data_IF_051162926232
#
_entry.id   IF_051162926232
#
_cell.length_a   1.000
_cell.length_b   1.000
_cell.length_c   1.000
_cell.angle_alpha   90.00
_cell.angle_beta   90.00
_cell.angle_gamma   90.00
#
_symmetry.space_group_name_H-M   'P 1'
#
loop_
_entity.id
_entity.type
_entity.pdbx_description
1 polymer ?
#
# COMPACT_ATOMS: atom_id res chain seq x y z
N UNK A 1 9.52 8.91 -36.96
CA UNK A 1 9.47 7.32 -37.11
C UNK A 1 8.96 6.78 -35.90
N UNK A 2 8.69 5.39 -35.86
CA UNK A 2 7.72 4.65 -34.42
C UNK A 2 8.86 4.05 -33.93
N UNK A 3 8.68 4.29 -32.35
CA UNK A 3 9.85 3.62 -32.02
C UNK A 3 9.04 1.83 -31.97
N UNK A 4 7.80 1.56 -31.42
CA UNK A 4 7.90 0.45 -31.58
C UNK A 4 6.29 0.02 -32.53
N UNK A 5 6.51 -0.88 -32.73
CA UNK A 5 5.33 -1.54 -33.70
C UNK A 5 3.66 -1.48 -32.74
N UNK A 6 2.72 -0.86 -33.19
CA UNK A 6 1.42 -0.86 -32.51
C UNK A 6 0.94 -1.88 -32.77
N UNK A 7 0.60 -3.19 -33.25
CA UNK A 7 0.20 -4.51 -33.09
C UNK A 7 1.44 -5.69 -32.02
N UNK A 8 2.07 -5.17 -31.46
CA UNK A 8 3.13 -5.51 -30.43
C UNK A 8 2.71 -4.61 -29.09
N UNK A 9 2.72 -3.67 -28.97
CA UNK A 9 2.40 -2.54 -27.73
C UNK A 9 1.01 -2.57 -27.54
N UNK A 10 0.02 -2.85 -28.25
CA UNK A 10 -1.64 -2.87 -28.05
C UNK A 10 -1.94 -4.27 -27.25
N UNK A 11 -1.84 -5.33 -27.58
CA UNK A 11 -1.90 -6.67 -26.75
C UNK A 11 -1.16 -6.66 -25.37
N UNK A 12 -0.13 -6.16 -25.28
CA UNK A 12 0.97 -6.20 -24.06
C UNK A 12 -0.01 -5.16 -23.47
N UNK A 13 -0.32 -4.16 -23.53
CA UNK A 13 -1.10 -3.01 -22.69
C UNK A 13 -2.26 -3.82 -22.08
N UNK A 14 -3.11 -4.20 -23.20
CA UNK A 14 -4.58 -5.25 -22.91
C UNK A 14 -3.92 -6.02 -21.90
N UNK A 15 -2.49 -6.71 -21.87
CA UNK A 15 -2.82 -8.31 -21.04
C UNK A 15 -2.16 -7.23 -19.32
N UNK A 16 -1.53 -6.03 -19.46
CA UNK A 16 -1.18 -5.55 -18.66
C UNK A 16 -2.05 -4.91 -17.85
N UNK A 17 -3.41 -4.10 -18.68
CA UNK A 17 -4.71 -3.87 -18.59
C UNK A 17 -5.56 -4.83 -17.18
N UNK A 18 -5.63 -6.41 -17.93
CA UNK A 18 -6.35 -7.32 -17.31
C UNK A 18 -5.46 -7.59 -16.01
N UNK A 19 -4.11 -7.82 -16.18
CA UNK A 19 -3.62 -7.95 -14.83
C UNK A 19 -3.63 -7.12 -13.55
N UNK A 20 -3.76 -5.86 -14.17
CA UNK A 20 -3.61 -4.68 -13.27
C UNK A 20 -5.39 -4.79 -12.54
N UNK A 21 -6.13 -4.88 -13.24
CA UNK A 21 -7.81 -5.30 -13.21
C UNK A 21 -7.88 -6.25 -11.89
N UNK A 22 -7.36 -7.71 -12.45
CA UNK A 22 -7.40 -8.71 -11.32
C UNK A 22 -6.57 -8.07 -10.36
N UNK A 23 -5.82 -7.81 -10.70
CA UNK A 23 -4.77 -7.13 -9.19
C UNK A 23 -5.81 -6.28 -8.04
N UNK A 24 -6.48 -5.69 -8.74
CA UNK A 24 -7.65 -4.66 -8.26
C UNK A 24 -8.51 -5.22 -7.42
N UNK A 25 -9.23 -6.53 -8.16
CA UNK A 25 -10.23 -6.96 -7.50
C UNK A 25 -9.65 -8.07 -6.42
N UNK A 26 -8.70 -8.58 -6.54
CA UNK A 26 -8.25 -9.32 -5.86
C UNK A 26 -7.76 -8.42 -4.38
N UNK A 27 -7.26 -7.26 -4.65
CA UNK A 27 -6.84 -6.58 -3.13
C UNK A 27 -8.18 -5.83 -2.72
N UNK A 28 -9.44 -5.82 -3.64
CA UNK A 28 -10.79 -5.48 -2.60
C UNK A 28 -11.38 -6.42 -1.84
N UNK A 29 -11.36 -7.69 -2.37
CA UNK A 29 -11.25 -9.27 -1.38
C UNK A 29 -10.67 -9.81 -0.80
N UNK A 30 -9.55 -8.97 -0.68
CA UNK A 30 -8.50 -9.11 0.48
C UNK A 30 -8.93 -8.71 2.30
N UNK A 31 -8.58 -9.21 2.92
CA UNK A 31 -8.95 -9.03 4.93
C UNK A 31 -8.19 -7.50 5.15
N UNK A 32 -7.55 -6.59 4.36
CA UNK A 32 -7.09 -5.02 4.68
C UNK A 32 -7.70 -4.19 4.79
N UNK A 33 -6.82 -3.14 5.87
CA UNK A 33 -8.11 -2.27 6.44
C UNK A 33 -8.72 -1.56 5.12
N UNK A 34 -9.53 -1.06 5.18
CA UNK A 34 -10.77 -0.26 4.07
C UNK A 34 -9.74 0.87 3.26
N UNK A 35 -9.10 1.68 4.41
CA UNK A 35 -8.06 3.01 3.66
C UNK A 35 -7.29 2.34 3.20
N UNK A 36 -6.51 1.38 3.17
CA UNK A 36 -5.12 0.98 2.24
C UNK A 36 -5.56 -0.03 1.15
N UNK A 37 -7.20 -0.30 1.23
CA UNK A 37 -7.59 -1.35 0.16
C UNK A 37 -7.96 0.13 -1.09
N UNK A 38 -8.91 1.15 -0.39
CA UNK A 38 -8.83 2.48 -1.74
C UNK A 38 -7.90 3.06 -2.35
N UNK A 39 -6.38 3.04 -1.66
CA UNK A 39 -5.88 3.66 -2.19
C UNK A 39 -5.17 2.89 -3.15
N UNK A 40 -4.90 1.03 -3.11
CA UNK A 40 -4.13 0.57 -3.73
C UNK A 40 -5.16 0.51 -5.00
N UNK A 41 -7.02 0.45 -4.92
CA UNK A 41 -7.54 0.41 -5.98
C UNK A 41 -7.46 1.72 -7.06
N UNK A 42 -7.32 3.01 -6.18
CA UNK A 42 -7.30 4.31 -6.53
C UNK A 42 -5.92 4.20 -7.68
N UNK A 43 -4.59 3.23 -7.16
CA UNK A 43 -3.54 3.28 -7.93
C UNK A 43 -3.85 2.70 -8.79
N UNK A 44 -4.68 1.60 -8.64
CA UNK A 44 -4.61 0.75 -9.93
C UNK A 44 -5.73 1.11 -11.27
N UNK A 45 -6.44 2.01 -10.82
CA UNK A 45 -7.22 3.02 -12.08
C UNK A 45 -6.34 4.26 -12.34
N UNK A 46 -5.25 4.50 -11.63
CA UNK A 46 -4.22 5.61 -11.98
C UNK A 46 -3.36 5.44 -13.53
N UNK A 47 -2.70 3.65 -13.23
CA UNK A 47 -1.90 2.55 -13.63
C UNK A 47 -2.81 2.14 -14.80
N UNK A 48 -3.83 1.80 -14.85
CA UNK A 48 -4.48 1.66 -16.44
C UNK A 48 -5.00 2.97 -17.12
N UNK A 49 -5.07 4.17 -16.56
CA UNK A 49 -5.19 5.17 -17.42
C UNK A 49 -3.67 5.46 -18.28
N UNK A 50 -2.74 5.06 -17.40
CA UNK A 50 -1.26 5.26 -18.32
C UNK A 50 -1.31 4.60 -18.97
N UNK A 51 -1.62 3.41 -19.32
CA UNK A 51 -0.79 2.21 -20.16
C UNK A 51 -1.49 3.04 -21.76
N UNK A 52 -2.37 3.31 -21.99
CA UNK A 52 -3.31 3.75 -23.27
C UNK A 52 -1.97 4.73 -23.65
N UNK A 53 -1.95 5.56 -22.73
CA UNK A 53 -0.94 6.93 -22.82
C UNK A 53 0.21 5.94 -23.15
N UNK A 54 1.02 5.35 -22.70
CA UNK A 54 2.25 4.54 -23.44
C UNK A 54 1.84 4.24 -24.73
N UNK A 55 0.92 3.56 -24.88
CA UNK A 55 0.60 3.08 -25.99
C UNK A 55 1.08 4.09 -27.15
N UNK A 56 -0.08 4.97 -26.74
CA UNK A 56 -0.20 5.96 -28.06
C UNK A 56 1.31 7.14 -28.30
N UNK A 57 2.35 6.85 -26.71
CA UNK A 57 3.67 7.28 -26.79
C UNK A 57 4.56 6.55 -27.78
N UNK A 58 4.41 5.58 -27.63
CA UNK A 58 5.25 4.79 -28.72
C UNK A 58 5.18 4.12 -29.56
N UNK A 59 3.70 3.96 -29.89
CA UNK A 59 3.17 3.16 -31.65
C UNK A 59 2.48 4.13 -32.26
N UNK A 60 1.71 5.17 -31.82
CA UNK A 60 0.68 5.81 -32.46
C UNK A 60 0.91 7.21 -33.25
N UNK A 61 1.69 8.12 -32.09
CA UNK A 61 2.75 9.56 -32.24
C UNK A 61 4.07 9.82 -32.75
N UNK A 62 3.75 9.75 -34.04
CA UNK A 62 5.32 9.98 -34.67
C UNK A 62 5.90 11.54 -33.92
N UNK A 63 6.90 10.93 -33.21
CA UNK A 63 7.00 12.62 -32.64
C UNK A 63 8.20 13.81 -33.76
N UNK A 64 8.56 12.91 -34.75
CA UNK A 64 9.06 13.74 -35.82
C UNK A 64 7.95 14.32 -36.67
N UNK A 65 6.54 13.91 -37.06
CA UNK A 65 5.48 14.76 -37.54
C UNK A 65 5.10 15.67 -36.65
N UNK A 66 4.61 15.27 -35.30
CA UNK A 66 4.09 15.74 -34.25
C UNK A 66 4.86 15.93 -32.74
N UNK A 67 5.56 16.79 -32.80
CA UNK A 67 6.28 17.01 -31.56
C UNK A 67 6.00 17.59 -30.30
N UNK A 68 5.16 18.17 -30.50
CA UNK A 68 3.65 18.80 -29.54
C UNK A 68 2.42 17.75 -28.92
N UNK A 69 2.16 17.21 -29.28
CA UNK A 69 1.24 15.98 -29.00
C UNK A 69 2.14 14.84 -28.38
N UNK A 70 3.23 14.63 -28.67
CA UNK A 70 3.97 13.41 -28.31
C UNK A 70 4.69 14.04 -26.94
N UNK A 71 5.03 15.60 -27.19
CA UNK A 71 5.39 16.04 -25.73
C UNK A 71 4.12 15.85 -25.06
N UNK A 72 3.16 16.12 -25.12
CA UNK A 72 1.78 16.26 -24.02
C UNK A 72 1.31 14.68 -23.22
N UNK A 73 1.45 13.29 -24.42
CA UNK A 73 1.31 12.24 -24.08
C UNK A 73 2.38 11.82 -22.72
N UNK A 74 3.92 12.51 -22.98
CA UNK A 74 4.82 12.13 -22.24
C UNK A 74 4.48 12.56 -21.04
N UNK A 75 4.26 13.71 -21.06
CA UNK A 75 4.01 15.21 -20.23
C UNK A 75 2.84 14.55 -19.22
N UNK A 76 1.53 13.78 -19.78
CA UNK A 76 0.61 13.35 -19.37
C UNK A 76 0.99 12.24 -18.26
N UNK A 77 1.64 11.24 -18.83
CA UNK A 77 2.62 10.01 -18.21
C UNK A 77 3.03 10.06 -17.15
N UNK A 78 3.66 11.24 -17.19
CA UNK A 78 4.51 11.45 -16.10
C UNK A 78 4.16 12.18 -15.05
N UNK A 79 2.84 12.97 -15.14
CA UNK A 79 1.96 13.28 -13.93
C UNK A 79 1.52 11.98 -13.60
N UNK A 80 0.91 11.23 -13.98
CA UNK A 80 -0.11 9.72 -13.55
C UNK A 80 1.11 8.85 -12.90
N UNK A 81 2.43 9.09 -13.19
CA UNK A 81 3.41 8.19 -12.80
C UNK A 81 3.68 9.17 -10.95
N UNK A 82 3.41 10.47 -11.74
CA UNK A 82 4.07 11.12 -10.46
C UNK A 82 2.69 11.10 -9.30
N UNK A 83 1.37 11.11 -9.74
CA UNK A 83 0.28 10.62 -8.84
C UNK A 83 0.53 9.01 -8.13
N UNK A 84 0.48 8.31 -9.05
CA UNK A 84 1.35 6.65 -8.57
C UNK A 84 2.13 7.17 -7.40
N UNK A 85 3.26 7.19 -7.23
CA UNK A 85 3.89 7.80 -6.32
C UNK A 85 3.47 8.13 -5.44
N UNK A 86 2.96 9.25 -5.66
CA UNK A 86 2.52 10.12 -3.87
C UNK A 86 1.01 9.37 -3.11
N UNK A 87 0.52 8.24 -4.29
CA UNK A 87 -0.10 7.52 -3.42
C UNK A 87 0.02 6.62 -3.23
N UNK A 88 1.52 5.67 -3.26
CA UNK A 88 1.95 4.72 -2.66
C UNK A 88 3.09 5.18 -1.81
N UNK A 89 3.52 6.53 -1.40
CA UNK A 89 4.11 7.28 -0.39
C UNK A 89 3.00 7.52 0.48
N UNK A 90 2.08 7.63 0.28
CA UNK A 90 0.16 7.61 1.31
C UNK A 90 0.14 6.82 2.05
N UNK A 91 0.28 5.19 1.18
CA UNK A 91 -0.13 4.28 1.66
C UNK A 91 1.21 3.85 2.81
N UNK A 92 2.34 3.91 2.62
CA UNK A 92 3.53 4.25 3.16
C UNK A 92 3.41 4.73 4.86
N UNK A 93 2.93 6.08 4.55
CA UNK A 93 2.75 7.00 5.34
C UNK A 93 2.17 6.15 6.66
N UNK A 94 1.09 5.80 5.61
CA UNK A 94 -0.72 5.63 6.67
C UNK A 94 0.13 3.98 7.69
N UNK A 95 0.61 3.06 6.63
CA UNK A 95 1.30 1.89 7.36
C UNK A 95 2.07 2.42 8.93
N UNK A 96 2.78 3.21 8.55
CA UNK A 96 3.61 3.29 10.04
C UNK A 96 2.88 4.56 10.83
N UNK A 97 2.25 5.35 10.52
CA UNK A 97 0.94 5.51 11.64
C UNK A 97 0.37 4.60 12.37
N UNK A 98 0.27 3.28 11.84
CA UNK A 98 -0.62 2.13 11.73
C UNK A 98 0.09 1.45 13.01
N UNK A 99 0.57 1.48 12.44
CA UNK A 99 2.66 0.24 13.03
C UNK A 99 2.86 1.27 14.60
N UNK A 100 2.36 2.51 14.90
CA UNK A 100 3.21 3.33 15.69
C UNK A 100 1.85 3.25 16.62
N UNK A 101 0.91 3.43 16.67
CA UNK A 101 -0.37 3.13 17.37
C UNK A 101 -0.59 1.74 17.66
N UNK A 102 -0.15 0.66 17.16
CA UNK A 102 -0.07 -0.86 17.43
C UNK A 102 0.81 -0.72 18.71
N UNK A 103 1.90 -1.02 18.39
CA UNK A 103 3.28 -0.47 19.36
C UNK A 103 3.05 0.30 20.81
N UNK A 104 2.37 1.24 20.56
CA UNK A 104 2.27 1.95 21.60
C UNK A 104 0.69 1.51 22.89
N UNK A 105 -0.10 0.73 22.17
CA UNK A 105 -1.07 -0.03 22.61
C UNK A 105 -0.43 -1.27 23.44
N UNK A 106 0.66 -2.30 22.80
CA UNK A 106 1.46 -3.42 23.20
C UNK A 106 2.09 -2.65 24.15
N UNK A 107 2.52 -1.65 23.99
CA UNK A 107 3.04 -1.50 25.01
C UNK A 107 2.13 -0.98 26.49
N UNK A 108 1.09 -0.27 26.74
CA UNK A 108 0.34 -0.14 27.81
C UNK A 108 -0.15 -1.51 27.84
N UNK A 109 -0.55 -2.90 27.08
CA UNK A 109 -1.08 -3.55 27.66
C UNK A 109 -0.20 -4.47 28.64
N UNK A 110 1.40 -4.09 28.12
CA UNK A 110 2.41 -5.10 28.92
C UNK A 110 2.45 -4.98 29.99
N UNK A 111 2.53 -3.23 30.32
CA UNK A 111 2.70 -2.25 31.48
C UNK A 111 1.56 -2.72 32.59
N UNK A 112 0.33 -3.36 32.28
CA UNK A 112 -0.78 -3.45 32.86
C UNK A 112 -0.54 -4.84 33.25
N UNK A 113 -0.27 -5.61 32.24
CA UNK A 113 -0.10 -6.82 32.56
C UNK A 113 1.00 -7.28 33.71
N UNK A 114 2.45 -6.67 33.29
CA UNK A 114 3.04 -6.84 34.36
C UNK A 114 2.85 -5.97 35.77
N UNK A 115 1.50 -4.76 35.97
CA UNK A 115 1.50 -4.65 37.40
C UNK A 115 0.53 -5.88 37.92
N UNK A 116 0.06 -6.36 36.73
CA UNK A 116 -1.45 -6.92 37.35
C UNK A 116 -0.54 -8.50 38.03
N UNK A 117 0.54 -9.04 36.99
CA UNK A 117 1.37 -9.78 37.83
C UNK A 117 2.09 -9.86 39.04
N UNK A 118 2.63 -8.65 39.36
CA UNK A 118 3.04 -8.12 40.16
C UNK A 118 2.39 -8.34 41.59
N UNK A 119 1.33 -7.15 41.69
CA UNK A 119 0.21 -7.22 42.09
C UNK A 119 -0.31 -9.08 42.65
N UNK A 120 -0.47 -9.63 41.75
CA UNK A 120 -0.97 -11.58 42.02
C UNK A 120 0.35 -11.73 43.21
N UNK A 121 2.09 -11.56 42.47
CA UNK A 121 2.79 -12.22 43.29
C UNK A 121 2.48 -11.99 44.81
N UNK A 122 2.23 -10.32 44.98
CA UNK A 122 2.48 -10.01 46.53
C UNK A 122 1.23 -10.27 47.52
N UNK A 123 -0.34 -10.42 46.84
CA UNK A 123 -0.95 -11.19 47.43
C UNK A 123 -0.68 -12.13 48.03
N UNK A 124 0.15 -13.63 47.12
CA UNK A 124 0.59 -14.78 47.52
C UNK A 124 1.55 -14.99 48.79
N UNK A 125 2.16 -13.91 49.17
CA UNK A 125 3.33 -14.18 49.86
C UNK A 125 2.76 -14.23 51.45
N UNK A 126 1.60 -14.02 51.64
CA UNK A 126 1.17 -13.46 53.27
C UNK A 126 0.54 -14.80 54.09
N UNK A 127 1.07 -15.62 53.72
CA UNK A 127 0.53 -17.38 54.71
C UNK A 127 1.39 -17.83 55.16
N UNK A 128 2.48 -17.80 54.96
CA UNK A 128 3.59 -18.61 55.11
C UNK A 128 4.43 -18.09 56.28
N UNK A 129 4.16 -17.25 56.89
CA UNK A 129 5.12 -16.49 57.72
C UNK A 129 3.97 -16.93 59.53
N UNK A 130 3.11 -17.43 59.43
CA UNK A 130 2.59 -17.37 60.69
C UNK A 130 2.85 -19.04 61.26
N UNK A 131 3.37 -20.08 60.48
CA UNK A 131 3.20 -21.42 60.84
C UNK A 131 4.40 -21.55 61.58
N UNK A 132 5.37 -21.04 61.40
CA UNK A 132 6.50 -21.07 62.22
C UNK A 132 6.66 -20.20 63.36
N UNK A 133 5.49 -19.98 64.25
CA UNK A 133 5.78 -19.14 65.43
C UNK A 133 4.84 -19.84 66.56
N UNK A 134 4.41 -20.60 66.00
CA UNK A 134 3.24 -21.51 66.90
C UNK A 134 4.18 -23.10 67.54
N UNK A 135 5.20 -23.53 67.72
CA UNK A 135 5.72 -24.44 68.18
C UNK A 135 6.95 -23.60 69.24
#
# INVERSE_FOLDING_TARGET
MLVIPAWFTAPAAAIMTLAVLLHALATARSNHPPSRKRIRIANAFVITAALPLLVLGFSVIDHAARPGQWTLVWMSALALLAISISLAMADVLNTLRLVARHQHRLRARLSTARDEALRAARSAKPARGEELLTE
#
